data_IF_074014584683
#
_entry.id   IF_074014584683
#
_cell.length_a   1.000
_cell.length_b   1.000
_cell.length_c   1.000
_cell.angle_alpha   90.00
_cell.angle_beta   90.00
_cell.angle_gamma   90.00
#
_symmetry.space_group_name_H-M   'P 1'
#
loop_
_entity.id
_entity.type
_entity.pdbx_description
1 polymer ?
#
# COMPACT_ATOMS: atom_id res chain seq x y z
N UNK A 1 -3.88 -12.47 15.90
CA UNK A 1 -3.81 -10.16 15.84
C UNK A 1 -3.36 -10.34 14.39
N UNK A 2 -3.50 -8.76 14.44
CA UNK A 2 -2.82 -8.45 12.88
C UNK A 2 -1.27 -7.77 12.97
N UNK A 3 -1.06 -7.58 12.02
CA UNK A 3 0.57 -6.86 12.05
C UNK A 3 0.38 -5.93 11.22
N UNK A 4 0.68 -4.57 11.70
CA UNK A 4 0.68 -3.14 11.11
C UNK A 4 2.19 -2.99 10.44
N UNK A 5 1.86 -2.23 9.20
CA UNK A 5 3.39 -1.71 8.41
C UNK A 5 3.10 -0.13 7.61
N UNK A 6 3.94 0.35 7.67
CA UNK A 6 4.09 1.22 6.79
C UNK A 6 4.84 1.21 5.83
N UNK A 7 3.74 1.39 4.42
CA UNK A 7 4.46 1.75 3.01
C UNK A 7 4.97 3.18 2.91
N UNK A 8 6.02 3.35 3.04
CA UNK A 8 6.60 4.81 3.11
C UNK A 8 7.44 5.49 1.51
N UNK A 9 6.73 6.11 1.00
CA UNK A 9 7.40 6.57 -0.43
C UNK A 9 8.67 7.59 -0.03
N UNK A 10 9.83 6.62 -0.20
CA UNK A 10 11.05 7.66 0.59
C UNK A 10 11.54 9.09 -0.31
N UNK A 11 10.81 9.27 -1.80
CA UNK A 11 11.71 10.70 -2.98
C UNK A 11 10.31 11.61 -2.05
N UNK A 12 9.19 11.55 -1.58
CA UNK A 12 8.05 12.15 -0.56
C UNK A 12 8.84 12.67 0.74
N UNK A 13 8.79 11.65 2.20
CA UNK A 13 9.62 11.44 3.13
C UNK A 13 10.49 11.44 3.48
N UNK A 14 11.87 12.41 3.07
CA UNK A 14 12.78 12.26 2.78
C UNK A 14 13.93 11.52 4.17
N UNK A 15 13.53 12.34 5.16
CA UNK A 15 14.60 12.01 6.67
C UNK A 15 13.79 10.81 7.35
N UNK A 16 12.57 10.03 6.42
CA UNK A 16 12.35 9.08 6.81
C UNK A 16 12.97 8.18 8.25
N UNK A 17 14.15 7.83 7.53
CA UNK A 17 14.87 6.83 8.59
C UNK A 17 15.63 7.61 9.57
N UNK A 18 15.82 8.08 9.62
CA UNK A 18 16.29 9.27 10.72
C UNK A 18 15.01 9.32 12.07
N UNK A 19 14.28 9.54 11.15
CA UNK A 19 12.82 9.62 12.25
C UNK A 19 12.23 7.98 12.47
N UNK A 20 12.13 7.24 12.44
CA UNK A 20 11.69 6.11 12.53
C UNK A 20 12.32 4.95 13.05
N UNK A 21 13.76 5.04 12.47
CA UNK A 21 14.60 4.11 12.87
C UNK A 21 16.03 4.63 14.04
N UNK A 22 15.89 5.58 14.22
CA UNK A 22 16.80 5.92 15.03
C UNK A 22 17.04 5.69 16.52
N UNK A 23 18.14 4.60 16.95
CA UNK A 23 18.27 3.78 17.81
C UNK A 23 17.60 4.75 19.46
N UNK A 24 17.50 6.30 19.03
CA UNK A 24 17.26 6.48 20.47
C UNK A 24 15.67 6.80 20.76
N UNK A 25 15.36 6.51 19.63
CA UNK A 25 13.65 5.96 19.77
C UNK A 25 13.30 4.35 20.29
N UNK A 26 13.44 4.29 21.52
CA UNK A 26 13.27 3.33 22.82
C UNK A 26 12.72 2.21 22.17
N UNK A 27 12.19 2.06 20.99
CA UNK A 27 11.40 0.93 20.48
C UNK A 27 11.83 -0.01 19.56
N UNK A 28 13.10 0.57 18.96
CA UNK A 28 12.91 0.40 17.14
C UNK A 28 14.28 -0.65 16.86
N UNK A 29 14.77 -0.96 17.65
CA UNK A 29 15.71 -2.03 17.77
C UNK A 29 15.46 -3.50 16.77
N UNK A 30 14.18 -3.39 16.20
CA UNK A 30 13.82 -4.57 16.01
C UNK A 30 13.18 -4.11 14.11
N UNK A 31 12.96 -2.77 13.69
CA UNK A 31 12.32 -2.51 13.10
C UNK A 31 12.77 -2.07 11.58
N UNK A 32 13.08 -3.19 10.95
CA UNK A 32 13.65 -3.33 9.62
C UNK A 32 12.63 -2.82 8.31
N UNK A 33 13.43 -1.92 7.76
CA UNK A 33 13.10 -1.35 6.29
C UNK A 33 13.23 -1.93 5.09
N UNK A 34 12.24 -2.51 4.24
CA UNK A 34 12.60 -3.66 3.58
C UNK A 34 12.17 -2.81 2.01
N UNK A 35 12.98 -2.80 1.10
CA UNK A 35 12.42 -2.13 -0.07
C UNK A 35 11.65 -3.07 -0.64
N UNK A 36 11.00 -2.28 -1.52
CA UNK A 36 9.65 -2.77 -2.46
C UNK A 36 10.34 -3.06 -3.72
N UNK A 37 11.34 -2.12 -4.01
CA UNK A 37 11.40 -2.12 -5.89
C UNK A 37 12.93 -3.72 -5.84
N UNK A 38 13.11 -4.13 -4.50
CA UNK A 38 13.67 -5.42 -4.34
C UNK A 38 13.62 -6.38 -5.02
N UNK A 39 13.77 -7.24 -5.92
CA UNK A 39 13.58 -8.74 -6.47
C UNK A 39 12.05 -8.29 -7.54
N UNK A 40 12.15 -6.95 -8.02
CA UNK A 40 11.73 -6.77 -8.90
C UNK A 40 12.44 -6.43 -10.29
N UNK A 41 11.84 -6.06 -11.96
CA UNK A 41 12.88 -5.34 -12.79
C UNK A 41 13.21 -3.91 -12.02
N UNK A 42 12.98 -2.87 -10.91
CA UNK A 42 12.91 -1.87 -10.53
C UNK A 42 14.31 -1.95 -9.47
N UNK A 43 14.89 -3.09 -9.56
CA UNK A 43 15.79 -3.04 -8.00
C UNK A 43 16.85 -1.94 -8.37
N UNK A 44 17.37 -1.48 -9.64
CA UNK A 44 17.99 -0.47 -9.33
C UNK A 44 17.74 0.64 -8.90
N UNK A 45 16.74 0.88 -8.78
CA UNK A 45 15.94 2.39 -8.02
C UNK A 45 15.82 2.10 -6.80
N UNK A 46 17.24 3.19 -6.48
CA UNK A 46 17.44 3.43 -5.26
C UNK A 46 16.24 3.99 -3.87
N UNK A 47 15.31 5.11 -4.94
CA UNK A 47 14.59 5.62 -4.27
C UNK A 47 13.15 4.86 -3.93
N UNK A 48 12.86 3.97 -4.17
CA UNK A 48 12.23 2.96 -4.44
C UNK A 48 10.97 2.64 -3.20
N UNK A 49 9.86 2.80 -3.35
CA UNK A 49 8.77 2.82 -1.75
C UNK A 49 9.86 1.20 -0.93
N UNK A 50 9.06 1.61 0.28
CA UNK A 50 9.98 0.80 1.39
C UNK A 50 8.56 0.23 2.33
N UNK A 51 8.92 -1.42 3.13
CA UNK A 51 7.85 -1.57 3.79
C UNK A 51 8.35 -1.21 5.62
N UNK A 52 8.15 -0.97 6.34
CA UNK A 52 8.34 -0.94 7.93
C UNK A 52 7.52 -1.57 8.60
N UNK A 53 7.95 -2.35 9.39
CA UNK A 53 6.93 -3.38 10.64
C UNK A 53 6.83 -2.49 11.79
N UNK A 54 5.43 -2.23 12.27
CA UNK A 54 5.19 -1.24 13.01
C UNK A 54 4.87 -1.51 14.64
N UNK A 55 4.29 -2.61 14.37
CA UNK A 55 4.17 -3.73 15.53
C UNK A 55 4.12 -3.65 16.91
N UNK A 56 5.74 -3.28 17.29
CA UNK A 56 6.51 -2.96 18.43
C UNK A 56 6.96 -1.90 18.67
N UNK A 57 6.26 -0.32 18.22
CA UNK A 57 6.75 0.59 18.61
C UNK A 57 5.29 1.55 18.18
N UNK A 58 4.40 1.81 19.18
CA UNK A 58 3.45 2.87 19.48
C UNK A 58 3.67 4.67 18.48
N UNK A 59 5.10 4.57 18.95
CA UNK A 59 5.57 6.23 18.66
C UNK A 59 6.32 6.51 17.22
N UNK A 60 6.37 4.85 16.65
CA UNK A 60 6.52 4.70 14.64
C UNK A 60 5.30 4.72 14.20
N UNK A 61 4.29 4.44 14.82
CA UNK A 61 2.64 4.30 14.39
C UNK A 61 2.28 5.41 14.56
N UNK A 62 2.56 6.39 15.01
CA UNK A 62 2.05 7.88 15.93
C UNK A 62 2.52 8.77 14.40
N UNK A 63 3.99 8.40 14.61
CA UNK A 63 4.68 9.31 13.37
C UNK A 63 4.46 9.26 12.19
N UNK A 64 4.31 7.85 11.96
CA UNK A 64 3.44 7.30 10.94
C UNK A 64 2.31 8.21 9.73
N UNK A 65 1.34 7.77 11.15
CA UNK A 65 -0.22 8.81 11.65
C UNK A 65 0.44 10.34 11.05
N UNK A 66 1.18 11.00 11.52
CA UNK A 66 0.92 12.61 11.34
C UNK A 66 1.83 12.48 10.19
N UNK A 67 2.73 12.00 10.08
CA UNK A 67 3.80 12.00 8.57
C UNK A 67 2.67 11.98 6.96
N UNK A 68 1.68 11.00 7.33
CA UNK A 68 0.50 10.95 5.77
C UNK A 68 -0.40 12.00 5.96
N UNK A 69 -0.83 12.60 7.26
CA UNK A 69 -1.85 13.38 6.97
C UNK A 69 -1.38 14.83 6.56
N UNK A 70 -0.03 15.08 6.55
CA UNK A 70 0.62 16.65 6.54
C UNK A 70 1.10 16.13 4.98
N UNK A 71 1.88 14.80 4.43
CA UNK A 71 2.21 14.83 3.39
C UNK A 71 2.01 13.44 2.55
N UNK A 72 1.41 13.29 1.72
CA UNK A 72 1.03 12.12 0.66
C UNK A 72 2.47 11.24 0.15
N UNK A 73 2.81 10.80 1.67
CA UNK A 73 4.50 10.16 1.35
C UNK A 73 4.21 8.35 1.68
N UNK A 74 2.64 7.76 2.56
CA UNK A 74 2.69 6.60 2.29
C UNK A 74 1.29 6.39 3.33
N UNK A 75 1.43 5.46 3.30
CA UNK A 75 0.05 4.40 3.74
C UNK A 75 0.25 3.44 4.47
N UNK A 76 -0.64 2.94 5.05
CA UNK A 76 -0.78 2.10 6.36
C UNK A 76 -0.93 0.43 5.83
N UNK A 77 -0.28 -0.56 6.06
CA UNK A 77 -0.92 -1.37 5.44
C UNK A 77 -1.28 -2.89 6.68
N UNK A 78 -2.50 -3.79 6.73
CA UNK A 78 -2.40 -4.34 7.76
C UNK A 78 -2.51 -6.05 7.12
N UNK A 79 -1.58 -6.75 7.84
CA UNK A 79 -1.76 -8.53 7.42
C UNK A 79 -1.94 -9.06 8.66
N UNK A 80 -3.05 -10.38 8.68
CA UNK A 80 -3.10 -11.25 9.34
C UNK A 80 -1.15 -11.78 10.08
N UNK A 81 -1.10 -12.13 11.28
CA UNK A 81 0.20 -12.76 11.73
C UNK A 81 0.23 -13.98 11.42
N UNK A 82 -0.82 -14.93 11.14
CA UNK A 82 -0.79 -16.11 10.22
C UNK A 82 0.73 -15.59 8.58
N UNK A 83 0.27 -14.76 8.31
CA UNK A 83 0.99 -14.32 6.90
C UNK A 83 2.50 -14.31 6.87
N UNK A 84 3.61 -15.10 6.48
CA UNK A 84 4.75 -15.20 6.61
C UNK A 84 5.34 -13.78 6.00
N UNK A 85 6.49 -12.45 6.79
CA UNK A 85 6.26 -11.41 6.29
C UNK A 85 6.75 -11.56 4.31
N UNK A 86 7.67 -12.54 3.74
CA UNK A 86 8.19 -13.48 2.85
C UNK A 86 7.02 -13.40 1.83
N UNK A 87 5.76 -13.82 2.14
CA UNK A 87 4.44 -14.11 1.36
C UNK A 87 4.23 -12.25 0.72
N UNK A 88 3.87 -11.85 2.15
CA UNK A 88 3.46 -10.78 2.44
C UNK A 88 4.40 -9.34 1.47
N UNK A 89 5.43 -9.61 1.15
CA UNK A 89 6.53 -9.11 0.75
C UNK A 89 6.19 -9.29 -0.81
N UNK A 90 6.22 -10.75 -1.06
CA UNK A 90 6.09 -11.32 -2.59
C UNK A 90 5.00 -10.79 -2.67
N UNK A 91 3.65 -10.80 -2.41
CA UNK A 91 2.42 -10.20 -2.88
C UNK A 91 2.05 -8.61 -3.46
N UNK A 92 2.78 -7.84 -2.26
CA UNK A 92 3.24 -6.43 -2.41
C UNK A 92 3.75 -6.45 -4.05
N UNK A 93 5.10 -6.97 -4.04
CA UNK A 93 5.96 -7.00 -5.30
C UNK A 93 5.35 -6.90 -6.00
N UNK A 94 4.48 -7.94 -6.29
CA UNK A 94 3.48 -8.56 -7.34
C UNK A 94 2.93 -7.33 -7.55
N UNK A 95 2.29 -6.13 -6.77
CA UNK A 95 1.52 -4.93 -7.28
C UNK A 95 2.00 -3.82 -7.78
N UNK A 96 3.38 -3.77 -7.38
CA UNK A 96 4.23 -2.78 -8.10
C UNK A 96 4.34 -2.78 -9.70
N UNK A 97 4.02 -3.65 -10.56
CA UNK A 97 4.32 -3.84 -11.24
C UNK A 97 2.89 -4.93 -11.81
N UNK A 98 2.24 -4.10 -12.80
CA UNK A 98 0.72 -4.87 -13.24
C UNK A 98 0.67 -4.72 -15.17
N UNK A 99 0.29 -5.90 -15.32
CA UNK A 99 0.02 -5.80 -16.57
C UNK A 99 -1.07 -4.64 -17.65
N UNK A 100 -0.98 -4.68 -18.11
CA UNK A 100 -1.85 -3.29 -19.51
C UNK A 100 -1.84 -4.20 -20.58
N UNK A 101 -2.87 -4.72 -20.55
CA UNK A 101 -2.69 -5.75 -22.02
C UNK A 101 -0.92 -6.13 -22.49
N UNK A 102 -0.63 -5.90 -23.22
CA UNK A 102 0.48 -6.75 -23.72
C UNK A 102 1.82 -5.41 -22.97
N UNK A 103 1.31 -4.71 -22.49
CA UNK A 103 2.40 -3.55 -21.54
C UNK A 103 2.78 -3.97 -20.15
N UNK A 104 3.52 -3.72 -19.73
CA UNK A 104 3.79 -3.51 -17.86
C UNK A 104 3.43 -1.89 -17.67
N UNK A 105 2.77 -1.92 -16.64
CA UNK A 105 3.08 -0.26 -15.68
C UNK A 105 3.54 -0.59 -14.31
N UNK A 106 4.00 0.67 -13.80
CA UNK A 106 4.23 0.89 -12.52
C UNK A 106 2.94 1.18 -11.68
N UNK A 107 2.44 0.12 -11.14
CA UNK A 107 1.13 1.37 -10.00
C UNK A 107 1.42 1.52 -8.75
N UNK A 108 1.90 2.71 -8.01
CA UNK A 108 1.97 3.42 -6.97
C UNK A 108 0.79 2.99 -6.18
N UNK A 109 0.45 1.90 -5.54
CA UNK A 109 -0.40 1.96 -4.74
C UNK A 109 -0.09 2.02 -3.27
N UNK A 110 1.03 2.75 -3.32
CA UNK A 110 1.52 3.32 -1.72
C UNK A 110 1.44 5.12 -1.90
N UNK A 111 0.92 5.43 -3.10
CA UNK A 111 0.83 7.18 -3.61
C UNK A 111 -1.36 7.04 -2.63
N UNK A 112 -1.44 7.86 -2.07
CA UNK A 112 -2.43 8.21 -1.50
C UNK A 112 -3.50 8.57 -2.63
N UNK A 113 -3.45 9.27 -3.23
CA UNK A 113 -4.51 10.01 -4.21
C UNK A 113 -4.49 8.67 -5.49
N UNK A 114 -3.88 8.19 -5.76
CA UNK A 114 -3.67 7.38 -7.06
C UNK A 114 -4.10 5.78 -5.90
N UNK A 115 -4.41 5.88 -4.46
CA UNK A 115 -5.08 4.40 -3.84
C UNK A 115 -6.89 4.89 -3.94
N UNK A 116 -7.01 6.35 -4.15
CA UNK A 116 -8.36 6.19 -3.71
C UNK A 116 -9.18 5.97 -5.67
N UNK A 117 -8.32 6.74 -6.58
CA UNK A 117 -9.19 5.85 -7.53
C UNK A 117 -8.99 4.29 -8.07
N UNK A 118 -7.79 3.81 -7.68
CA UNK A 118 -7.33 2.21 -7.72
C UNK A 118 -8.36 1.29 -6.81
N UNK A 119 -8.69 1.96 -5.40
CA UNK A 119 -9.69 0.99 -4.76
C UNK A 119 -11.17 1.33 -5.44
N UNK A 120 -11.58 2.75 -5.59
CA UNK A 120 -13.12 2.74 -5.85
C UNK A 120 -13.20 2.35 -7.25
N UNK A 121 -11.96 1.80 -8.29
CA UNK A 121 -12.35 1.33 -9.54
C UNK A 121 -12.48 -0.39 -9.52
N UNK A 122 -12.63 -0.68 -8.08
CA UNK A 122 -13.04 -2.10 -7.22
C UNK A 122 -14.29 -2.53 -7.10
N UNK A 123 -14.70 -3.45 -7.05
CA UNK A 123 -15.12 -4.02 -5.85
C UNK A 123 -14.78 -4.80 -4.58
N UNK A 124 -15.57 -5.44 -3.80
CA UNK A 124 -14.93 -6.25 -2.90
C UNK A 124 -14.00 -7.54 -3.44
N UNK A 125 -14.77 -8.16 -3.61
CA UNK A 125 -13.96 -9.25 -4.69
C UNK A 125 -12.26 -9.09 -5.31
N UNK A 126 -12.74 -8.22 -6.19
CA UNK A 126 -11.80 -7.39 -6.92
C UNK A 126 -10.79 -6.58 -6.18
N UNK A 127 -10.76 -6.03 -5.02
CA UNK A 127 -9.53 -5.24 -4.30
C UNK A 127 -8.62 -7.12 -3.15
N UNK A 128 -9.01 -7.85 -3.12
CA UNK A 128 -8.73 -8.85 -1.76
C UNK A 128 -8.35 -9.86 -3.26
N UNK A 129 -8.68 -9.76 -4.58
CA UNK A 129 -7.82 -10.52 -5.44
C UNK A 129 -6.74 -9.76 -6.17
N UNK A 130 -6.41 -8.10 -5.65
CA UNK A 130 -5.64 -7.44 -5.56
C UNK A 130 -4.61 -7.41 -4.67
N UNK A 131 -4.98 -7.70 -3.20
CA UNK A 131 -4.42 -7.38 -2.00
C UNK A 131 -4.23 -8.91 -1.06
N UNK A 132 -4.10 -9.86 -1.67
CA UNK A 132 -4.37 -10.97 -1.09
C UNK A 132 -4.02 -11.80 0.20
N UNK A 133 -2.72 -10.92 0.20
CA UNK A 133 -2.07 -11.40 1.72
C UNK A 133 -2.28 -9.83 2.88
N UNK A 134 -3.21 -9.02 2.30
CA UNK A 134 -3.37 -8.35 3.22
C UNK A 134 -5.07 -8.37 3.64
N UNK A 135 -5.17 -7.82 5.22
CA UNK A 135 -6.45 -8.03 5.55
C UNK A 135 -7.23 -5.74 5.57
N UNK A 136 -6.21 -5.18 5.59
CA UNK A 136 -6.68 -4.06 5.15
C UNK A 136 -5.74 -3.31 4.88
N UNK A 137 -5.64 -2.04 4.44
CA UNK A 137 -4.89 -0.59 3.96
C UNK A 137 -5.73 0.55 4.29
N UNK A 138 -5.02 1.57 4.40
CA UNK A 138 -5.33 2.73 5.23
C UNK A 138 -4.58 3.68 4.79
N UNK A 139 -5.23 4.90 4.54
CA UNK A 139 -4.60 6.16 3.94
C UNK A 139 -4.92 7.40 4.10
N UNK A 140 -4.34 8.47 4.09
CA UNK A 140 -4.91 9.59 4.15
C UNK A 140 -5.31 10.33 2.76
N UNK A 141 -6.06 10.77 2.63
CA UNK A 141 -6.69 11.67 1.69
C UNK A 141 -7.85 12.63 2.11
N UNK A 142 -7.23 13.62 2.72
CA UNK A 142 -8.17 15.17 3.21
C UNK A 142 -9.21 14.09 4.68
N UNK A 143 -9.19 12.63 4.76
CA UNK A 143 -9.49 12.57 6.03
C UNK A 143 -8.78 11.01 5.81
N UNK A 144 -8.44 10.08 6.70
CA UNK A 144 -8.36 8.70 6.78
C UNK A 144 -9.58 7.95 6.10
N UNK A 145 -9.10 7.61 5.11
CA UNK A 145 -9.87 6.53 4.40
C UNK A 145 -8.96 5.13 4.89
N UNK A 146 -10.16 3.91 4.52
CA UNK A 146 -9.79 2.36 4.78
C UNK A 146 -10.58 1.61 3.90
N UNK A 147 -9.61 0.44 3.65
CA UNK A 147 -10.77 -0.55 2.67
C UNK A 147 -10.38 -1.92 3.42
N UNK A 148 -11.39 -2.45 4.00
CA UNK A 148 -11.38 -3.59 4.95
C UNK A 148 -11.22 -5.17 3.50
N UNK A 149 -10.24 -6.06 3.48
CA UNK A 149 -9.81 -7.14 2.79
C UNK A 149 -9.98 -8.20 3.68
N UNK A 150 -10.58 -8.26 4.37
CA UNK A 150 -10.81 -9.61 5.64
C UNK A 150 -12.01 -10.02 4.95
N UNK A 151 -13.02 -9.16 4.48
CA UNK A 151 -14.29 -10.22 4.28
C UNK A 151 -14.74 -11.01 3.18
N UNK A 152 -15.03 -11.95 3.00
CA UNK A 152 -15.93 -13.07 1.77
C UNK A 152 -17.38 -12.53 1.73
N UNK A 153 -18.03 -11.93 0.55
CA UNK A 153 -19.13 -11.96 0.35
C UNK A 153 -19.52 -13.62 -0.08
N UNK A 154 -20.91 -13.61 0.27
CA UNK A 154 -20.64 -15.07 0.08
C UNK A 154 -21.08 -15.40 -1.14
N UNK A 155 -21.55 -14.54 -2.28
CA UNK A 155 -21.92 -14.61 -3.41
C UNK A 155 -20.96 -13.81 -4.58
N UNK A 156 -19.63 -13.42 -4.11
CA UNK A 156 -18.46 -13.19 -5.47
C UNK A 156 -18.38 -14.18 -6.48
N UNK A 157 -18.86 -14.46 -7.28
CA UNK A 157 -18.39 -15.12 -8.57
C UNK A 157 -16.89 -14.69 -9.23
N UNK A 158 -16.37 -15.92 -9.25
CA UNK A 158 -14.67 -15.59 -9.40
C UNK A 158 -14.62 -14.65 -10.71
N UNK A 159 -14.07 -13.01 -10.61
CA UNK A 159 -14.32 -12.85 -11.91
C UNK A 159 -12.71 -12.97 -12.96
N UNK A 160 -12.61 -12.80 -13.65
CA UNK A 160 -11.20 -12.91 -14.34
C UNK A 160 -10.24 -11.85 -13.41
N UNK A 161 -9.07 -12.73 -13.64
CA UNK A 161 -8.09 -12.06 -12.92
C UNK A 161 -7.79 -10.62 -13.35
N UNK A 162 -7.64 -10.09 -11.79
CA UNK A 162 -7.67 -8.20 -11.98
C UNK A 162 -6.50 -7.66 -13.06
N UNK A 163 -7.01 -7.80 -13.82
CA UNK A 163 -6.19 -6.50 -14.91
C UNK A 163 -6.41 -4.77 -15.01
N UNK A 164 -5.58 -4.20 -15.44
CA UNK A 164 -5.62 -2.65 -15.46
C UNK A 164 -6.11 -2.52 -17.32
N UNK A 165 -7.35 -3.23 -17.28
CA UNK A 165 -8.42 -2.53 -18.82
C UNK A 165 -8.44 -1.27 -19.34
N UNK A 166 -8.70 -0.90 -20.57
CA UNK A 166 -9.31 0.35 -20.77
C UNK A 166 -10.40 1.35 -20.02
N UNK A 167 -11.65 0.37 -20.55
CA UNK A 167 -12.64 0.45 -18.74
C UNK A 167 -12.55 1.03 -17.86
N UNK A 168 -11.64 -0.14 -16.96
CA UNK A 168 -11.10 0.68 -15.32
C UNK A 168 -10.21 1.79 -15.79
N UNK A 169 -9.43 1.82 -16.47
CA UNK A 169 -8.51 3.30 -16.71
C UNK A 169 -9.73 4.46 -16.54
N UNK A 170 -10.45 3.76 -17.43
CA UNK A 170 -11.84 5.09 -17.54
C UNK A 170 -12.44 5.43 -16.03
N UNK A 171 -13.20 4.36 -15.42
CA UNK A 171 -13.26 4.46 -14.18
C UNK A 171 -12.71 5.23 -13.09
N UNK A 172 -11.75 4.83 -13.15
CA UNK A 172 -10.08 5.36 -12.44
C UNK A 172 -10.20 7.17 -12.80
N UNK A 173 -10.22 7.58 -13.60
CA UNK A 173 -9.66 8.99 -14.38
C UNK A 173 -11.39 9.65 -14.31
N UNK A 174 -12.39 9.02 -14.28
CA UNK A 174 -13.66 9.17 -13.73
C UNK A 174 -13.66 9.24 -12.18
N UNK A 175 -13.14 8.45 -11.41
CA UNK A 175 -13.43 8.73 -10.13
C UNK A 175 -12.54 10.02 -9.56
N UNK A 176 -11.21 10.45 -10.43
CA UNK A 176 -10.52 11.50 -10.21
C UNK A 176 -10.64 12.66 -9.94
N UNK A 177 -11.22 12.88 -11.26
CA UNK A 177 -12.09 13.59 -11.86
C UNK A 177 -13.33 14.09 -11.06
N UNK A 178 -14.19 13.72 -10.36
CA UNK A 178 -15.09 13.60 -9.04
C UNK A 178 -14.41 14.23 -8.15
N UNK A 179 -13.06 13.12 -7.50
CA UNK A 179 -13.04 13.56 -6.04
C UNK A 179 -11.65 14.50 -6.25
N UNK A 180 -11.14 15.82 -7.00
CA UNK A 180 -11.06 16.75 -7.33
C UNK A 180 -11.84 17.71 -7.00
N UNK A 181 -12.99 17.39 -7.03
CA UNK A 181 -14.19 18.54 -6.77
C UNK A 181 -14.90 18.27 -5.58
N UNK A 182 -14.41 17.15 -4.92
CA UNK A 182 -15.61 17.27 -3.64
C UNK A 182 -14.31 17.76 -2.68
#
# INVERSE_FOLDING_TARGET
>A
EEQVYALIEPTVWKDWKEQLLDENTRDVSQTQAIPLFNQTRFAQVESGPVLVHLNNSECALKLCIEQFETKPSGCLVYANESIELATLLASLRSRVVVKKGKAEMLIRFNEPRQLVMLMGSMNEYERREFFPALSRLHWYNRDWLSVDLSHIPIDSSPSDIWSLSEERLDTMQNIASQWRLS
#
